data_IF_288019742786
#
_entry.id   IF_288019742786
#
_cell.length_a   1.000
_cell.length_b   1.000
_cell.length_c   1.000
_cell.angle_alpha   90.00
_cell.angle_beta   90.00
_cell.angle_gamma   90.00
#
_symmetry.space_group_name_H-M   'P 1'
#
loop_
_entity.id
_entity.type
_entity.pdbx_description
1 polymer ?
#
# COMPACT_ATOMS: atom_id res chain seq x y z
N UNK A 1 -7.01 1.46 9.63
CA UNK A 1 -7.14 0.33 8.76
C UNK A 1 -7.96 0.81 7.69
N UNK A 2 -7.66 0.24 6.70
CA UNK A 2 -8.83 0.27 5.00
C UNK A 2 -8.76 -1.12 4.79
N UNK A 3 -9.30 -1.19 3.60
CA UNK A 3 -10.14 -2.31 2.90
C UNK A 3 -10.72 -1.96 1.71
N UNK A 4 -10.59 -2.74 0.85
CA UNK A 4 -11.59 -2.08 -0.71
C UNK A 4 -12.43 -3.16 -1.21
N UNK A 5 -13.64 -3.37 -1.82
CA UNK A 5 -14.10 -4.22 -2.72
C UNK A 5 -13.90 -3.71 -4.01
N UNK A 6 -13.99 -4.96 -5.09
CA UNK A 6 -13.57 -4.54 -6.27
C UNK A 6 -14.65 -5.30 -7.20
N UNK A 7 -14.14 -5.05 -8.84
CA UNK A 7 -14.90 -5.79 -9.53
C UNK A 7 -13.74 -6.58 -10.23
N UNK A 8 -12.36 -6.51 -9.84
CA UNK A 8 -11.54 -7.42 -10.23
C UNK A 8 -10.01 -6.82 -9.94
N UNK A 9 -9.05 -7.25 -10.27
CA UNK A 9 -7.73 -7.13 -9.74
C UNK A 9 -6.34 -6.31 -10.53
N UNK A 10 -6.87 -5.69 -11.62
CA UNK A 10 -6.57 -4.79 -12.30
C UNK A 10 -7.29 -3.17 -11.98
N UNK A 11 -6.95 -1.85 -11.69
CA UNK A 11 -7.55 -0.75 -11.73
C UNK A 11 -7.30 -0.31 -13.01
N UNK A 12 -6.68 -0.15 -14.07
CA UNK A 12 -6.99 -0.38 -15.51
C UNK A 12 -7.99 -0.40 -16.13
N UNK A 13 -8.60 -1.85 -15.32
CA UNK A 13 -9.83 -2.46 -16.15
C UNK A 13 -11.17 -2.32 -15.46
N UNK A 14 -10.82 -2.62 -13.64
CA UNK A 14 -11.60 -2.71 -12.78
C UNK A 14 -12.24 -1.20 -12.16
N UNK A 15 -13.20 -1.57 -11.26
CA UNK A 15 -14.11 -0.55 -10.64
C UNK A 15 -13.88 -0.93 -8.59
N UNK A 16 -13.85 -0.04 -8.05
CA UNK A 16 -13.85 0.06 -6.68
C UNK A 16 -15.34 -0.48 -6.69
N UNK A 17 -15.90 -1.47 -5.70
CA UNK A 17 -17.62 -1.20 -5.19
C UNK A 17 -17.73 -0.59 -3.71
N UNK A 18 -16.80 -0.79 -2.96
CA UNK A 18 -17.04 -0.82 -1.30
C UNK A 18 -15.58 -0.15 -0.96
N UNK A 19 -15.59 1.22 -0.51
CA UNK A 19 -14.38 1.71 0.62
C UNK A 19 -14.57 1.44 1.36
N UNK A 20 -13.98 1.25 2.54
CA UNK A 20 -13.93 1.22 4.26
C UNK A 20 -12.78 1.42 4.81
N UNK A 21 -12.95 2.06 5.79
CA UNK A 21 -11.67 2.62 7.18
C UNK A 21 -12.13 2.94 8.78
N UNK A 22 -11.33 2.30 9.43
CA UNK A 22 -11.35 2.56 10.69
C UNK A 22 -10.23 3.60 11.15
N UNK A 23 -10.77 4.66 11.46
CA UNK A 23 -9.56 5.34 12.83
C UNK A 23 -9.51 5.16 13.71
N UNK A 24 -8.19 4.41 13.89
CA UNK A 24 -7.73 4.32 15.33
C UNK A 24 -6.53 5.09 16.51
N UNK A 25 -7.09 5.20 17.13
CA UNK A 25 -6.55 6.44 17.89
C UNK A 25 -5.91 5.79 19.30
N UNK A 26 -4.80 5.86 20.09
CA UNK A 26 -4.34 5.22 21.00
C UNK A 26 -4.64 3.87 20.91
N UNK A 27 -4.94 3.01 20.07
CA UNK A 27 -5.72 1.80 20.13
C UNK A 27 -6.93 1.50 20.25
N UNK A 28 -7.59 2.67 20.34
CA UNK A 28 -8.97 2.60 20.38
C UNK A 28 -9.88 2.97 18.84
N UNK A 29 -10.61 2.24 18.72
CA UNK A 29 -11.72 2.46 17.56
C UNK A 29 -12.30 3.94 17.73
N UNK A 30 -11.91 5.52 17.18
CA UNK A 30 -12.57 7.09 16.90
C UNK A 30 -13.89 6.45 16.29
N UNK A 31 -13.44 6.25 15.04
CA UNK A 31 -14.63 6.24 14.20
C UNK A 31 -14.79 5.11 12.79
N UNK A 32 -15.58 5.22 12.51
CA UNK A 32 -15.71 4.42 10.89
C UNK A 32 -16.37 5.13 9.98
N UNK A 33 -16.00 4.68 8.71
CA UNK A 33 -15.92 5.15 7.37
C UNK A 33 -16.37 4.07 6.10
N UNK A 34 -17.54 3.70 5.79
CA UNK A 34 -18.11 2.86 4.69
C UNK A 34 -18.78 3.26 3.76
N UNK A 35 -18.60 3.48 2.47
CA UNK A 35 -19.34 3.42 1.41
C UNK A 35 -19.56 2.72 0.25
N UNK A 36 -20.19 2.25 -0.72
CA UNK A 36 -21.05 1.71 -1.85
C UNK A 36 -19.95 2.47 -2.92
N UNK A 37 -19.83 2.21 -4.17
CA UNK A 37 -19.30 2.54 -5.13
C UNK A 37 -19.88 2.00 -6.40
N UNK A 38 -21.08 3.49 -7.02
CA UNK A 38 -21.73 3.10 -8.33
C UNK A 38 -20.47 2.87 -9.16
N UNK A 39 -19.90 1.76 -9.57
CA UNK A 39 -18.86 1.37 -10.76
C UNK A 39 -19.45 1.65 -12.27
N UNK A 40 -21.11 1.75 -12.33
CA UNK A 40 -21.27 2.93 -13.64
C UNK A 40 -21.48 1.06 -14.94
N UNK A 41 -21.41 0.09 -14.87
CA UNK A 41 -21.18 -0.72 -15.16
C UNK A 41 -21.96 -1.74 -14.41
N UNK A 42 -22.43 -3.16 -14.70
CA UNK A 42 -22.87 -4.35 -14.45
C UNK A 42 -21.74 -5.08 -13.79
N UNK A 43 -22.17 -5.51 -12.11
CA UNK A 43 -21.48 -6.21 -11.64
C UNK A 43 -21.06 -7.91 -12.15
N UNK A 44 -20.34 -8.48 -12.41
CA UNK A 44 -19.94 -9.97 -12.71
C UNK A 44 -20.64 -10.48 -11.47
N UNK A 45 -21.25 -12.12 -12.27
CA UNK A 45 -22.14 -12.62 -11.27
C UNK A 45 -20.99 -13.43 -10.48
N UNK A 46 -19.91 -13.19 -10.58
CA UNK A 46 -18.63 -14.34 -9.82
C UNK A 46 -18.31 -13.03 -8.47
N UNK A 47 -18.26 -11.55 -8.76
CA UNK A 47 -17.78 -10.66 -8.14
C UNK A 47 -18.86 -10.65 -7.16
N UNK A 48 -20.58 -11.22 -7.41
CA UNK A 48 -21.42 -10.48 -6.39
C UNK A 48 -21.85 -12.05 -5.31
N UNK A 49 -21.61 -12.80 -6.08
CA UNK A 49 -21.09 -13.91 -5.30
C UNK A 49 -20.08 -14.23 -4.30
N UNK A 50 -19.24 -13.35 -4.36
CA UNK A 50 -17.86 -13.37 -3.68
C UNK A 50 -18.09 -12.19 -2.74
N UNK A 51 -19.00 -11.10 -3.59
CA UNK A 51 -18.75 -9.68 -2.01
C UNK A 51 -20.31 -10.00 -1.42
N UNK A 52 -21.05 -10.30 -2.28
CA UNK A 52 -22.42 -10.24 -1.23
C UNK A 52 -23.15 -8.78 -2.03
N UNK A 53 -22.18 -7.78 -3.48
CA UNK A 53 -22.94 -6.39 -3.38
C UNK A 53 -22.82 -7.14 -4.73
N UNK A 54 -24.36 -6.62 -4.77
CA UNK A 54 -25.38 -6.35 -6.21
C UNK A 54 -25.51 -5.02 -7.29
N UNK A 55 -25.86 -5.09 -8.29
CA UNK A 55 -25.76 -3.93 -8.90
C UNK A 55 -27.30 -2.85 -8.26
N UNK A 56 -28.21 -3.75 -7.53
CA UNK A 56 -29.25 -2.92 -6.71
C UNK A 56 -28.90 -2.10 -5.49
N UNK A 57 -27.56 -2.81 -4.99
CA UNK A 57 -26.66 -1.82 -3.68
C UNK A 57 -26.39 -0.65 -4.05
N UNK A 58 -25.48 -0.80 -5.40
CA UNK A 58 -24.66 0.21 -5.64
C UNK A 58 -25.17 1.36 -6.80
N UNK A 59 -26.70 1.10 -7.37
CA UNK A 59 -27.71 2.23 -8.34
C UNK A 59 -27.28 3.51 -7.79
N UNK A 60 -27.98 3.66 -6.72
CA UNK A 60 -28.23 4.79 -6.30
C UNK A 60 -26.65 5.44 -5.07
N UNK A 61 -25.71 4.27 -5.21
CA UNK A 61 -24.46 4.89 -4.88
C UNK A 61 -23.72 5.70 -5.44
N UNK A 62 -22.67 6.72 -4.49
CA UNK A 62 -22.13 7.21 -5.19
C UNK A 62 -21.11 7.09 -6.52
N UNK A 63 -20.74 7.69 -7.54
CA UNK A 63 -19.51 7.27 -8.15
C UNK A 63 -18.05 7.82 -7.78
N UNK A 64 -17.37 6.71 -7.94
CA UNK A 64 -15.76 6.90 -7.63
C UNK A 64 -15.49 8.12 -7.42
N UNK A 65 -15.83 9.69 -8.14
CA UNK A 65 -14.98 10.62 -8.44
C UNK A 65 -15.71 11.51 -7.09
N UNK A 66 -16.81 10.98 -7.06
CA UNK A 66 -17.24 11.86 -5.33
C UNK A 66 -17.16 11.23 -4.09
N UNK A 67 -16.77 9.57 -4.14
CA UNK A 67 -16.54 8.92 -3.18
C UNK A 67 -15.35 8.76 -2.80
N UNK A 68 -14.65 8.75 -3.65
CA UNK A 68 -12.58 8.60 -3.42
C UNK A 68 -12.45 10.20 -2.84
N UNK A 69 -12.25 11.44 -2.94
CA UNK A 69 -12.43 12.55 -1.87
C UNK A 69 -12.82 12.39 -0.54
N UNK A 70 -14.31 11.86 -0.52
CA UNK A 70 -14.49 11.78 0.59
C UNK A 70 -13.81 10.69 1.65
N UNK A 71 -13.19 9.93 0.79
CA UNK A 71 -12.78 8.79 1.72
C UNK A 71 -10.88 9.32 1.96
N UNK A 72 -10.49 10.01 0.76
CA UNK A 72 -9.15 10.61 1.22
C UNK A 72 -8.85 11.41 2.59
N UNK A 73 -10.46 12.38 2.47
CA UNK A 73 -10.54 13.37 3.73
C UNK A 73 -10.17 12.52 4.71
N UNK A 74 -11.57 11.13 4.95
CA UNK A 74 -11.46 10.71 6.01
C UNK A 74 -9.94 10.50 6.41
N UNK A 75 -9.52 9.78 5.17
CA UNK A 75 -8.09 9.13 6.22
C UNK A 75 -7.04 9.97 6.01
N UNK A 76 -7.07 11.18 5.51
CA UNK A 76 -5.61 11.96 5.74
C UNK A 76 -4.32 11.50 5.58
N UNK A 77 -3.64 11.98 6.67
CA UNK A 77 -2.02 12.05 6.59
C UNK A 77 -1.75 10.52 7.03
N UNK A 78 -3.02 9.90 7.87
CA UNK A 78 -2.49 8.60 9.22
C UNK A 78 -1.72 7.93 8.11
N UNK A 79 -1.17 7.09 8.98
CA UNK A 79 -0.72 5.74 8.32
C UNK A 79 -1.80 4.45 8.73
N UNK A 80 -1.34 4.17 7.61
CA UNK A 80 -2.65 3.03 6.35
C UNK A 80 -2.16 1.48 7.01
N UNK A 81 -3.51 0.95 7.65
CA UNK A 81 -2.98 -0.93 7.90
C UNK A 81 -3.65 -1.20 6.80
N UNK A 82 -3.62 -2.48 6.41
CA UNK A 82 -4.41 -3.19 5.79
C UNK A 82 -4.05 -4.53 5.65
N UNK A 83 -4.48 -5.47 4.90
CA UNK A 83 -4.38 -6.86 5.14
C UNK A 83 -3.62 -7.29 3.34
N UNK A 84 -2.99 -7.46 3.10
CA UNK A 84 -1.99 -7.27 1.68
C UNK A 84 -2.96 -5.81 1.23
N UNK A 85 -2.81 -4.94 2.17
CA UNK A 85 -3.12 -3.40 1.53
C UNK A 85 -2.53 -2.91 0.13
N UNK A 86 -1.02 -3.57 -0.29
CA UNK A 86 -0.50 -3.40 -1.81
C UNK A 86 -1.70 -2.94 -2.61
N UNK A 87 -2.90 -4.14 -2.43
CA UNK A 87 -3.45 -3.63 -3.70
C UNK A 87 -4.45 -2.92 -3.92
N UNK A 88 -5.28 -2.41 -2.06
CA UNK A 88 -6.06 -1.42 -2.17
C UNK A 88 -4.96 -0.18 -2.54
N UNK A 89 -4.40 -0.14 -1.67
CA UNK A 89 -2.87 1.49 -2.36
C UNK A 89 -3.34 1.69 -4.13
N UNK A 90 -2.77 0.48 -4.30
CA UNK A 90 -2.91 0.28 -5.83
C UNK A 90 -3.89 1.07 -6.67
N UNK A 91 -5.30 0.87 -6.61
CA UNK A 91 -6.44 1.13 -6.68
C UNK A 91 -6.56 2.68 -6.57
N UNK A 92 -6.44 3.18 -5.03
CA UNK A 92 -6.51 4.51 -4.21
C UNK A 92 -5.63 5.32 -5.63
N UNK A 93 -4.02 4.44 -5.75
CA UNK A 93 -3.36 5.76 -6.45
C UNK A 93 -3.62 5.66 -7.71
N UNK A 94 -3.51 4.55 -8.83
CA UNK A 94 -4.07 4.80 -9.99
C UNK A 94 -5.71 5.89 -10.02
N UNK A 95 -6.57 6.12 -9.42
CA UNK A 95 -7.86 6.68 -9.72
C UNK A 95 -7.02 8.05 -9.35
N UNK A 96 -6.34 8.25 -8.16
CA UNK A 96 -6.11 9.36 -7.64
C UNK A 96 -5.33 10.46 -8.89
N UNK A 97 -4.61 9.53 -9.95
CA UNK A 97 -3.83 9.79 -11.18
C UNK A 97 -5.06 9.95 -12.22
N UNK A 98 -6.10 9.22 -12.62
CA UNK A 98 -7.01 9.69 -13.84
C UNK A 98 -7.60 10.65 -13.22
N UNK A 99 -8.29 10.51 -12.09
CA UNK A 99 -9.04 11.72 -11.20
C UNK A 99 -7.84 13.44 -11.40
N UNK A 100 -6.85 13.16 -11.57
CA UNK A 100 -6.01 14.76 -11.21
C UNK A 100 -6.38 14.91 -9.84
N UNK A 101 -6.50 14.12 -8.97
CA UNK A 101 -6.23 14.43 -7.52
C UNK A 101 -4.75 14.22 -6.84
N UNK A 102 -4.40 14.77 -6.11
CA UNK A 102 -3.17 14.37 -4.87
C UNK A 102 -2.61 13.38 -4.71
N UNK A 103 -1.65 12.36 -5.18
CA UNK A 103 -1.25 10.99 -5.42
C UNK A 103 -1.26 10.63 -4.24
N UNK A 104 -1.72 9.66 -3.77
CA UNK A 104 -1.95 8.88 -2.57
C UNK A 104 -0.41 8.51 -1.72
N UNK A 105 0.04 9.03 -0.82
CA UNK A 105 1.27 8.54 -0.35
C UNK A 105 1.53 8.54 1.00
N UNK A 106 0.59 8.10 1.46
CA UNK A 106 0.34 7.27 3.25
C UNK A 106 1.70 6.19 3.26
N UNK A 107 1.85 6.37 4.24
CA UNK A 107 3.38 4.98 4.93
C UNK A 107 2.02 3.94 5.24
N UNK A 108 2.32 3.16 5.23
CA UNK A 108 1.52 1.62 5.33
C UNK A 108 2.22 0.31 6.09
N UNK A 109 1.51 -0.20 6.52
CA UNK A 109 1.67 -1.63 7.13
C UNK A 109 0.82 -2.73 6.77
N UNK A 110 1.40 -3.45 6.41
CA UNK A 110 0.28 -4.57 5.93
C UNK A 110 0.63 -5.80 6.45
N UNK A 111 -0.54 -6.77 7.17
CA UNK A 111 -0.61 -7.58 7.92
C UNK A 111 -0.26 -8.35 7.90
N UNK A 112 -0.53 -8.74 6.40
CA UNK A 112 -0.48 -10.13 5.93
C UNK A 112 1.46 -10.25 5.72
N UNK A 113 1.80 -9.22 5.37
CA UNK A 113 3.22 -9.27 5.60
C UNK A 113 4.00 -9.26 6.63
N UNK A 114 3.47 -8.99 7.65
CA UNK A 114 3.46 -9.42 9.73
C UNK A 114 3.60 -10.46 9.91
N UNK A 115 2.70 -11.46 9.19
CA UNK A 115 2.13 -12.61 8.95
C UNK A 115 3.22 -13.79 8.65
N UNK A 116 3.78 -13.13 7.48
CA UNK A 116 4.34 -14.08 7.18
C UNK A 116 5.97 -14.16 7.59
N UNK A 117 6.11 -13.12 8.24
CA UNK A 117 7.83 -12.60 9.00
C UNK A 117 7.55 -13.37 10.44
N UNK A 118 6.54 -12.98 10.87
CA UNK A 118 6.11 -13.88 12.24
C UNK A 118 5.77 -15.59 12.17
N UNK A 119 5.50 -16.37 11.12
CA UNK A 119 4.56 -17.12 11.01
C UNK A 119 5.04 -18.33 9.93
N UNK A 120 6.40 -18.17 9.70
CA UNK A 120 7.41 -18.58 8.83
C UNK A 120 7.56 -19.79 8.14
N UNK A 121 6.85 -21.23 8.89
CA UNK A 121 6.36 -22.30 8.99
C UNK A 121 5.02 -22.67 7.97
N UNK A 122 3.67 -21.23 8.50
CA UNK A 122 2.49 -21.57 8.00
C UNK A 122 2.99 -21.53 6.50
N UNK A 123 1.85 -22.00 5.59
CA UNK A 123 1.86 -22.19 4.30
C UNK A 123 0.78 -20.68 3.64
N UNK A 124 0.25 -20.24 4.60
CA UNK A 124 -1.34 -19.68 4.15
C UNK A 124 -1.01 -18.24 5.22
N UNK A 125 -1.51 -17.29 4.39
CA UNK A 125 -1.61 -16.19 5.35
C UNK A 125 -2.67 -14.94 4.70
N UNK A 126 -3.78 -15.53 4.84
CA UNK A 126 -4.86 -14.78 4.01
C UNK A 126 -5.64 -14.28 5.24
N UNK A 127 -6.75 -13.28 5.22
CA UNK A 127 -6.79 -12.52 6.44
C UNK A 127 -7.49 -13.45 7.13
N UNK A 128 -8.44 -14.30 6.49
CA UNK A 128 -8.94 -15.69 7.30
C UNK A 128 -8.27 -16.56 8.21
N UNK A 129 -6.86 -16.85 7.50
CA UNK A 129 -6.17 -17.85 7.60
C UNK A 129 -5.48 -17.33 9.10
N UNK A 130 -5.05 -15.79 9.32
CA UNK A 130 -4.55 -15.14 10.37
C UNK A 130 -5.79 -14.97 11.44
N UNK A 131 -7.05 -14.88 11.32
CA UNK A 131 -7.95 -14.81 12.23
C UNK A 131 -8.59 -15.82 12.94
N UNK A 132 -7.92 -17.00 11.82
CA UNK A 132 -8.33 -18.42 12.91
C UNK A 132 -7.27 -18.51 13.63
N UNK A 133 -5.96 -18.68 13.59
CA UNK A 133 -5.22 -18.23 14.14
C UNK A 133 -4.82 -17.66 15.55
N UNK A 134 -5.76 -16.48 15.78
CA UNK A 134 -5.85 -15.54 16.34
C UNK A 134 -7.24 -15.69 17.44
N UNK A 135 -7.79 -17.31 16.99
CA UNK A 135 -9.34 -17.06 17.41
C UNK A 135 -10.38 -16.15 17.48
N UNK A 136 -10.19 -15.77 16.22
CA UNK A 136 -11.31 -14.01 15.88
C UNK A 136 -12.14 -15.46 15.08
N UNK A 137 -13.49 -14.95 15.29
CA UNK A 137 -14.56 -15.50 14.87
C UNK A 137 -15.08 -13.93 14.25
N UNK A 138 -15.64 -14.50 12.89
CA UNK A 138 -16.14 -13.67 12.02
C UNK A 138 -17.55 -14.18 11.47
N UNK A 139 -18.36 -13.66 11.57
CA UNK A 139 -19.87 -14.26 10.56
C UNK A 139 -20.20 -13.76 9.15
N UNK A 140 -19.26 -12.36 8.91
CA UNK A 140 -19.17 -12.39 7.61
C UNK A 140 -17.59 -11.84 6.72
N UNK A 141 -17.67 -12.64 5.65
CA UNK A 141 -16.88 -12.13 4.75
C UNK A 141 -16.26 -11.42 3.57
N UNK A 142 -15.98 -10.96 2.87
CA UNK A 142 -15.85 -10.03 1.73
C UNK A 142 -16.94 -8.80 1.47
N UNK A 143 -16.69 -8.35 2.84
CA UNK A 143 -17.39 -6.71 2.71
C UNK A 143 -16.11 -5.78 3.51
N UNK A 144 -16.01 -4.71 2.85
CA UNK A 144 -15.04 -4.13 3.03
C UNK A 144 -14.86 -3.26 4.88
N UNK A 145 -16.02 -3.16 4.83
CA UNK A 145 -16.19 -2.81 6.66
C UNK A 145 -15.88 -4.03 7.66
N UNK A 146 -16.23 -5.29 7.33
CA UNK A 146 -15.69 -6.33 8.42
C UNK A 146 -14.77 -6.79 7.95
N UNK A 147 -14.29 -6.79 6.87
CA UNK A 147 -12.69 -7.12 6.90
C UNK A 147 -11.33 -5.99 7.46
N UNK A 148 -12.15 -4.79 7.40
CA UNK A 148 -11.02 -3.62 8.16
C UNK A 148 -11.30 -3.76 9.65
N UNK A 149 -12.48 -4.15 10.16
CA UNK A 149 -12.52 -4.84 11.66
C UNK A 149 -11.91 -5.76 12.60
N UNK A 150 -12.27 -6.90 11.14
CA UNK A 150 -11.08 -8.26 11.33
C UNK A 150 -9.63 -7.78 11.26
N UNK A 151 -9.33 -7.22 10.63
CA UNK A 151 -7.35 -6.41 10.05
C UNK A 151 -7.15 -5.87 11.14
N UNK A 152 -8.04 -5.09 11.89
CA UNK A 152 -7.78 -4.37 12.94
C UNK A 152 -7.78 -5.71 14.32
N UNK A 153 -8.84 -6.30 14.54
CA UNK A 153 -8.25 -7.45 16.08
C UNK A 153 -7.19 -8.24 15.47
N UNK A 154 -6.95 -8.62 14.49
CA UNK A 154 -5.90 -9.26 13.69
C UNK A 154 -4.38 -8.41 14.32
N UNK A 155 -4.33 -7.15 13.84
CA UNK A 155 -3.53 -6.13 14.07
C UNK A 155 -3.34 -6.26 16.02
N UNK A 156 -3.74 -6.24 16.32
CA UNK A 156 -4.07 -6.21 17.73
C UNK A 156 -3.30 -7.58 18.65
N UNK A 157 -3.83 -8.44 18.11
CA UNK A 157 -3.16 -9.79 18.34
C UNK A 157 -1.81 -9.95 18.09
N UNK A 158 -1.27 -9.70 17.02
CA UNK A 158 -0.06 -9.13 16.11
C UNK A 158 0.87 -8.54 17.27
N UNK A 159 0.36 -7.53 17.87
CA UNK A 159 1.19 -6.93 18.37
C UNK A 159 1.27 -7.26 19.80
N UNK A 160 0.03 -8.10 20.47
CA UNK A 160 0.22 -8.96 21.78
C UNK A 160 1.40 -9.81 21.53
N UNK A 161 1.16 -10.45 20.48
CA UNK A 161 2.08 -11.50 20.51
C UNK A 161 3.78 -11.46 20.14
N UNK A 162 4.25 -10.19 19.21
CA UNK A 162 5.58 -9.80 19.60
C UNK A 162 5.47 -9.27 20.66
N UNK A 163 4.98 -8.72 21.55
CA UNK A 163 5.26 -7.95 23.34
C UNK A 163 5.23 -9.19 24.21
N UNK A 164 4.44 -10.33 23.91
CA UNK A 164 4.60 -11.35 25.25
C UNK A 164 5.84 -12.52 24.38
N UNK A 165 6.28 -12.60 23.48
CA UNK A 165 7.26 -13.45 23.35
C UNK A 165 8.73 -12.87 22.66
N UNK A 166 8.75 -11.40 23.36
CA UNK A 166 9.53 -10.60 23.09
C UNK A 166 10.07 -10.01 21.77
N UNK A 167 9.68 -10.37 20.67
CA UNK A 167 10.28 -10.41 19.00
C UNK A 167 10.46 -8.98 18.78
N UNK A 168 11.47 -8.95 18.31
CA UNK A 168 12.18 -8.00 17.94
C UNK A 168 12.16 -8.06 16.34
N UNK A 169 11.19 -7.48 15.69
CA UNK A 169 10.80 -7.05 14.18
C UNK A 169 12.01 -6.29 13.66
N UNK A 170 12.83 -6.86 13.74
CA UNK A 170 14.14 -6.11 12.85
C UNK A 170 13.82 -6.06 11.58
N UNK A 171 14.04 -4.54 11.04
CA UNK A 171 14.41 -3.69 9.83
C UNK A 171 14.81 -4.58 9.12
N UNK A 172 15.14 -5.44 8.47
CA UNK A 172 16.45 -6.10 7.87
C UNK A 172 17.91 -4.87 7.75
N UNK A 173 18.28 -5.27 8.64
CA UNK A 173 19.85 -4.43 8.69
C UNK A 173 20.00 -3.81 6.98
N UNK A 174 19.89 -2.58 7.14
CA UNK A 174 20.49 -1.50 5.78
C UNK A 174 21.30 -2.52 5.74
N UNK A 175 21.75 -3.12 4.24
CA UNK A 175 22.87 -3.77 3.36
C UNK A 175 24.13 -2.72 3.41
N UNK A 176 25.24 -3.02 3.51
CA UNK A 176 26.66 -2.53 3.31
C UNK A 176 26.57 -1.60 2.42
N UNK A 177 25.45 -2.00 1.31
CA UNK A 177 25.46 -1.60 -0.13
C UNK A 177 25.42 -0.13 -0.17
N UNK A 178 25.37 0.89 -1.19
CA UNK A 178 25.03 2.19 -1.44
C UNK A 178 24.91 2.34 -2.61
N UNK A 179 23.87 2.89 -2.87
CA UNK A 179 23.31 3.27 -4.26
C UNK A 179 24.15 3.78 -4.87
N UNK A 180 25.40 4.57 -4.59
CA UNK A 180 26.82 4.68 -5.69
C UNK A 180 27.46 3.31 -6.40
N UNK A 181 27.33 2.46 -5.06
CA UNK A 181 28.16 1.01 -6.02
C UNK A 181 27.47 -0.06 -6.86
N UNK A 182 26.14 0.63 -7.22
CA UNK A 182 25.17 -0.22 -8.47
C UNK A 182 25.72 0.51 -9.59
N UNK A 183 26.28 -0.18 -10.45
CA UNK A 183 26.67 0.34 -11.65
C UNK A 183 25.52 -0.44 -12.88
N UNK A 184 25.05 0.10 -13.77
CA UNK A 184 24.46 -0.79 -14.95
C UNK A 184 25.28 -1.64 -15.74
N UNK A 185 24.26 -3.06 -15.90
CA UNK A 185 25.15 -4.45 -16.34
C UNK A 185 25.15 -3.95 -17.83
N UNK A 186 24.64 -3.13 -18.52
CA UNK A 186 24.64 -2.88 -19.75
C UNK A 186 24.98 -1.64 -20.60
N UNK A 187 25.38 -0.99 -21.58
CA UNK A 187 25.08 0.43 -22.12
C UNK A 187 24.23 1.43 -23.23
N UNK A 188 23.45 -0.14 -23.12
CA UNK A 188 22.45 0.13 -24.51
C UNK A 188 20.90 0.72 -23.22
N UNK A 189 20.31 1.67 -23.34
CA UNK A 189 19.51 1.89 -22.41
C UNK A 189 18.25 2.16 -23.24
N UNK A 190 16.91 1.37 -23.16
CA UNK A 190 15.68 2.22 -23.48
C UNK A 190 15.49 3.27 -23.38
N UNK A 191 15.42 4.23 -24.28
CA UNK A 191 14.90 5.75 -23.60
C UNK A 191 13.70 5.85 -23.39
N UNK A 192 12.52 4.91 -24.45
CA UNK A 192 11.31 4.76 -23.31
C UNK A 192 10.90 4.46 -22.15
N UNK A 193 11.92 3.53 -21.57
CA UNK A 193 11.26 2.90 -20.35
C UNK A 193 10.97 4.13 -19.26
N UNK A 194 9.87 4.26 -18.90
CA UNK A 194 9.52 5.41 -17.69
C UNK A 194 11.08 5.77 -16.55
N UNK A 195 11.71 4.48 -16.53
CA UNK A 195 12.76 4.47 -15.56
C UNK A 195 13.74 5.90 -16.14
N UNK A 196 14.13 5.86 -17.33
CA UNK A 196 15.05 5.93 -17.86
C UNK A 196 15.43 7.72 -17.87
N UNK A 197 16.54 8.26 -17.13
CA UNK A 197 16.75 9.48 -17.18
C UNK A 197 16.14 10.00 -15.39
N UNK A 198 15.71 9.07 -14.75
CA UNK A 198 14.57 9.54 -13.49
C UNK A 198 15.98 8.88 -12.59
N UNK A 199 15.33 9.41 -11.47
CA UNK A 199 16.25 9.81 -9.96
C UNK A 199 15.29 8.82 -8.69
N UNK A 200 15.91 7.68 -8.16
CA UNK A 200 14.79 7.10 -6.96
C UNK A 200 15.40 7.17 -5.95
N UNK A 201 14.76 7.26 -5.06
CA UNK A 201 14.96 6.81 -3.68
C UNK A 201 14.25 5.91 -3.07
N UNK A 202 14.59 4.73 -2.38
CA UNK A 202 13.74 3.50 -1.54
C UNK A 202 13.73 4.32 -0.35
N UNK A 203 12.77 3.69 0.53
CA UNK A 203 12.34 3.42 1.93
C UNK A 203 12.02 2.58 2.15
N UNK A 204 11.58 2.11 3.41
CA UNK A 204 10.94 0.90 4.14
C UNK A 204 11.21 -0.48 3.93
N UNK A 205 11.02 -1.59 3.11
CA UNK A 205 11.91 -2.85 2.75
C UNK A 205 10.40 -3.18 1.92
N UNK A 206 11.07 -3.86 0.89
CA UNK A 206 9.95 -3.91 -0.32
C UNK A 206 9.84 -5.39 0.06
N UNK A 207 8.53 -6.04 -0.72
CA UNK A 207 8.14 -7.31 -0.41
C UNK A 207 8.59 -8.08 -1.53
N UNK A 208 8.53 -7.55 -2.89
CA UNK A 208 8.83 -8.71 -4.12
C UNK A 208 10.21 -9.01 -4.18
N UNK A 209 10.97 -8.14 -3.98
CA UNK A 209 12.42 -8.13 -4.39
C UNK A 209 13.39 -7.59 -3.42
N UNK A 210 14.24 -8.15 -2.63
CA UNK A 210 15.59 -7.10 -2.33
C UNK A 210 15.62 -5.31 -2.67
N UNK A 211 15.75 -4.65 -2.07
CA UNK A 211 15.87 -3.13 -2.34
C UNK A 211 17.22 -3.01 -3.41
N UNK A 212 18.53 -3.66 -3.17
CA UNK A 212 19.21 -3.46 -4.08
C UNK A 212 18.85 -4.45 -5.52
N UNK A 213 18.10 -5.17 -5.95
CA UNK A 213 18.17 -5.90 -7.30
C UNK A 213 16.68 -4.62 -7.63
N UNK A 214 15.58 -3.93 -6.51
CA UNK A 214 15.18 -2.92 -7.21
C UNK A 214 15.87 -1.62 -7.71
N UNK A 215 17.03 -1.31 -6.84
CA UNK A 215 18.02 0.10 -7.62
C UNK A 215 19.20 -0.89 -8.53
N UNK A 216 19.08 -2.22 -9.14
CA UNK A 216 19.80 -2.72 -9.86
C UNK A 216 18.72 -2.45 -11.32
N UNK A 217 17.47 -2.95 -11.23
CA UNK A 217 16.71 -2.74 -11.98
C UNK A 217 16.33 -1.63 -12.75
N UNK A 218 16.36 -0.59 -11.68
CA UNK A 218 16.16 1.08 -11.66
C UNK A 218 17.66 1.82 -12.99
N UNK A 219 18.65 0.98 -12.30
CA UNK A 219 19.99 1.53 -12.58
C UNK A 219 20.25 0.65 -14.15
N UNK A 220 19.70 -0.40 -14.78
CA UNK A 220 20.06 -1.47 -15.41
C UNK A 220 19.10 -0.42 -17.10
N UNK A 221 18.19 0.21 -16.30
CA UNK A 221 17.28 1.27 -17.19
C UNK A 221 17.78 2.34 -17.30
N UNK A 222 18.55 2.71 -16.99
CA UNK A 222 19.54 3.90 -17.19
C UNK A 222 18.84 5.09 -16.13
N UNK A 223 18.72 4.71 -15.71
CA UNK A 223 17.70 5.56 -14.55
C UNK A 223 18.69 5.84 -13.29
N UNK A 224 18.82 5.83 -12.49
CA UNK A 224 19.55 6.97 -11.34
C UNK A 224 19.06 6.06 -9.89
N UNK A 225 19.70 6.15 -8.78
CA UNK A 225 19.69 5.37 -7.49
C UNK A 225 20.42 6.53 -6.21
N UNK A 226 19.44 6.88 -5.52
CA UNK A 226 20.15 7.49 -4.16
C UNK A 226 20.09 7.06 -2.71
N UNK A 227 20.82 7.36 -1.94
CA UNK A 227 20.81 6.70 -0.78
C UNK A 227 20.00 7.77 0.24
N UNK A 228 19.52 8.60 0.02
CA UNK A 228 18.71 10.16 0.45
C UNK A 228 18.06 10.32 -0.80
N UNK A 229 17.20 11.30 -0.31
CA UNK A 229 16.12 12.42 -1.04
C UNK A 229 16.88 13.44 -1.88
N UNK A 230 17.22 13.70 -2.55
CA UNK A 230 17.35 15.41 -2.65
C UNK A 230 16.61 16.46 -3.50
N UNK A 231 17.44 17.45 -4.14
CA UNK A 231 16.73 18.08 -5.22
C UNK A 231 15.83 17.56 -6.76
N UNK A 232 17.04 16.49 -7.56
CA UNK A 232 17.25 16.03 -8.04
C UNK A 232 16.49 14.44 -8.26
N UNK A 233 15.55 14.14 -7.36
CA UNK A 233 15.10 12.72 -6.96
C UNK A 233 13.43 13.17 -7.24
N UNK A 234 13.58 12.28 -8.25
CA UNK A 234 12.00 12.18 -9.11
C UNK A 234 10.78 11.29 -8.62
N UNK A 235 11.59 10.32 -7.53
CA UNK A 235 10.85 9.09 -6.93
C UNK A 235 11.14 8.79 -5.66
N UNK A 236 10.25 8.55 -4.61
CA UNK A 236 10.76 8.16 -3.34
C UNK A 236 9.63 6.99 -3.58
N UNK A 237 10.03 5.71 -3.69
CA UNK A 237 9.23 4.58 -3.40
C UNK A 237 9.34 4.26 -1.98
N UNK A 238 7.66 3.93 -1.76
CA UNK A 238 7.37 3.10 -0.44
C UNK A 238 7.54 2.33 -0.04
N UNK A 239 8.24 1.05 0.34
CA UNK A 239 8.36 -0.23 0.76
C UNK A 239 7.61 -0.13 2.23
N UNK A 240 6.86 -1.57 2.44
CA UNK A 240 6.30 -1.72 3.74
C UNK A 240 6.72 -1.15 5.14
N UNK A 241 6.33 -0.42 5.87
CA UNK A 241 7.19 0.01 7.45
C UNK A 241 6.88 -1.59 8.33
N UNK A 242 8.27 -1.57 8.92
CA UNK A 242 8.43 -2.48 10.11
C UNK A 242 7.43 -1.79 11.45
N UNK A 243 6.85 -3.00 12.38
CA UNK A 243 6.26 -2.76 13.05
C UNK A 243 6.35 -1.83 14.12
N UNK A 244 8.35 -1.68 14.19
CA UNK A 244 8.99 -0.84 14.96
C UNK A 244 9.12 0.83 14.88
N UNK A 245 8.60 1.17 13.71
CA UNK A 245 8.47 2.03 13.23
C UNK A 245 7.47 3.28 13.34
N UNK A 246 6.01 2.27 14.01
CA UNK A 246 4.48 2.78 14.10
C UNK A 246 4.64 3.88 15.46
N UNK A 247 5.15 4.23 16.12
CA UNK A 247 5.29 5.43 16.94
C UNK A 247 4.63 6.84 16.53
N UNK A 248 4.17 6.08 15.14
CA UNK A 248 3.62 7.64 14.32
C UNK A 248 4.53 8.41 13.63
N UNK A 249 5.78 8.79 13.57
CA UNK A 249 6.36 9.26 12.65
C UNK A 249 6.90 8.91 11.39
N UNK A 250 6.24 9.91 10.25
CA UNK A 250 6.66 9.17 8.72
C UNK A 250 8.41 9.35 8.71
N UNK A 251 8.86 8.32 8.02
CA UNK A 251 10.58 8.27 8.03
C UNK A 251 11.01 9.69 7.52
N UNK A 252 12.36 9.93 8.03
CA UNK A 252 12.77 11.03 7.62
C UNK A 252 13.05 11.59 6.51
N UNK A 253 13.50 10.35 5.21
CA UNK A 253 13.00 10.69 3.89
C UNK A 253 11.59 10.67 3.31
N UNK A 254 10.58 10.41 3.77
CA UNK A 254 8.98 10.60 3.31
C UNK A 254 8.93 12.55 3.86
N UNK A 255 9.55 12.67 5.04
CA UNK A 255 8.92 14.05 5.90
C UNK A 255 9.75 14.59 4.51
N UNK A 256 11.29 14.58 4.77
CA UNK A 256 11.92 15.49 3.38
C UNK A 256 11.73 15.80 2.03
N UNK A 257 10.97 14.36 1.48
CA UNK A 257 10.37 14.45 -0.04
C UNK A 257 9.07 15.44 0.04
N UNK A 258 8.24 15.09 1.05
CA UNK A 258 7.07 15.95 1.31
C UNK A 258 7.38 17.71 1.43
N UNK A 259 8.49 17.71 1.68
CA UNK A 259 8.84 19.48 1.86
C UNK A 259 9.79 19.68 0.76
N UNK A 260 10.38 18.99 -0.28
CA UNK A 260 10.32 18.94 -1.23
C UNK A 260 9.51 19.20 -2.67
N UNK A 261 8.73 18.48 -2.62
CA UNK A 261 7.24 18.91 -3.09
C UNK A 261 6.62 20.12 -2.75
N UNK A 262 6.84 20.46 -1.88
CA UNK A 262 5.70 21.40 -1.31
C UNK A 262 6.51 22.83 -1.58
N UNK A 263 7.69 22.93 -1.79
CA UNK A 263 8.72 23.67 -2.26
C UNK A 263 8.67 23.58 -3.71
N UNK A 264 8.02 23.38 -4.10
CA UNK A 264 8.14 22.95 -6.23
C UNK A 264 8.72 22.14 -7.14
N UNK A 265 9.18 21.15 -6.21
CA UNK A 265 9.99 20.50 -6.84
C UNK A 265 9.15 19.12 -7.20
N UNK A 266 9.96 18.55 -8.53
CA UNK A 266 8.97 17.51 -9.04
C UNK A 266 9.49 16.13 -8.61
N UNK A 267 8.90 15.84 -7.63
CA UNK A 267 8.86 14.42 -6.71
C UNK A 267 7.54 13.89 -6.26
N UNK A 268 7.78 12.77 -7.05
CA UNK A 268 6.52 11.78 -6.25
C UNK A 268 6.79 10.64 -5.11
N UNK A 269 5.74 10.68 -4.37
CA UNK A 269 5.69 9.19 -3.26
C UNK A 269 5.06 8.59 -3.71
N UNK A 270 5.37 7.12 -4.84
CA UNK A 270 4.74 6.01 -4.71
C UNK A 270 4.86 5.04 -3.70
N UNK A 271 4.01 3.72 -4.08
CA UNK A 271 4.21 2.79 -3.38
C UNK A 271 4.95 1.96 -4.16
N UNK A 272 5.51 0.86 -3.51
CA UNK A 272 6.13 -0.23 -4.29
C UNK A 272 5.84 -1.00 -5.27
N UNK A 273 4.38 -1.00 -5.51
CA UNK A 273 3.23 -1.61 -5.98
C UNK A 273 3.48 -0.74 -7.31
N UNK A 274 3.30 0.64 -7.27
CA UNK A 274 3.13 1.87 -8.63
C UNK A 274 5.04 1.12 -9.11
N UNK A 275 5.96 1.58 -8.24
CA UNK A 275 6.84 0.80 -8.90
C UNK A 275 7.15 -0.03 -9.60
N UNK A 276 6.66 -1.45 -8.88
CA UNK A 276 6.16 -2.60 -10.00
C UNK A 276 5.65 -2.52 -11.36
N UNK A 277 4.45 -1.69 -11.28
CA UNK A 277 4.19 -1.59 -12.59
C UNK A 277 4.90 -0.88 -13.70
N UNK A 278 5.76 0.29 -13.09
CA UNK A 278 6.51 1.00 -14.02
C UNK A 278 7.62 0.05 -14.72
N UNK A 279 7.72 -1.40 -14.27
CA UNK A 279 8.53 -2.39 -14.62
C UNK A 279 8.17 -2.96 -15.89
N UNK A 280 6.60 -3.06 -15.79
CA UNK A 280 5.71 -3.84 -16.88
C UNK A 280 5.50 -3.09 -18.44
N UNK A 281 5.60 -1.81 -18.19
CA UNK A 281 5.60 -0.72 -19.21
C UNK A 281 6.56 -0.74 -20.28
#
# INVERSE_FOLDING_TARGET
MIDLETTGFDPEYDDILEMAALRVVNGEIESKFSTLVNPGNPIDEFITDLTGITDEMVKDAPPIQNALPEFLAYIGDSIIVGHNVGFDIRFIYDICEWAKLPPFSNDYVDTMRLSRNLFKNEKHHRLTDLSKRFGITTTVEHRALADVERTYKCYCCIKDYVSDHGIVLQARSGSQWKAKDITANGVDFDEQSPLYGKSFVFTGTLERMPRRDAMQIVVDHGGLCHDNVRKDTNYLVLGANDYNKLNGAKSNKQKKAEQLRLAGNDIEIISENVFYEMLND
#
